data_IF_339800183593
#
_entry.id   IF_339800183593
#
_cell.length_a   1.000
_cell.length_b   1.000
_cell.length_c   1.000
_cell.angle_alpha   90.00
_cell.angle_beta   90.00
_cell.angle_gamma   90.00
#
_symmetry.space_group_name_H-M   'P 1'
#
loop_
_entity.id
_entity.type
_entity.pdbx_description
1 polymer ?
#
# COMPACT_ATOMS: atom_id res chain seq x y z
N UNK A 1 8.80 -22.46 21.94
CA UNK A 1 9.06 -22.60 20.13
C UNK A 1 8.76 -21.09 19.54
N UNK A 2 10.10 -20.61 19.52
CA UNK A 2 9.56 -19.28 18.64
C UNK A 2 9.56 -19.67 16.83
N UNK A 3 8.16 -19.55 16.79
CA UNK A 3 7.97 -19.83 15.51
C UNK A 3 8.19 -18.88 14.82
N UNK A 4 9.21 -19.46 13.54
CA UNK A 4 9.97 -18.24 12.77
C UNK A 4 8.68 -17.81 11.84
N UNK A 5 7.99 -16.66 12.20
CA UNK A 5 7.61 -15.55 11.68
C UNK A 5 7.56 -15.34 10.05
N UNK A 6 6.74 -16.37 9.35
CA UNK A 6 7.24 -16.63 7.63
C UNK A 6 6.48 -14.81 7.28
N UNK A 7 7.35 -13.87 6.83
CA UNK A 7 7.27 -12.78 6.50
C UNK A 7 7.32 -13.07 5.09
N UNK A 8 5.52 -12.49 5.16
CA UNK A 8 5.20 -12.38 3.30
C UNK A 8 5.85 -11.35 2.59
N UNK A 9 5.55 -11.29 1.32
CA UNK A 9 6.37 -10.14 0.51
C UNK A 9 5.37 -9.47 -0.29
N UNK A 10 5.20 -8.43 -0.58
CA UNK A 10 4.26 -7.93 -1.19
C UNK A 10 4.70 -6.73 -2.28
N UNK A 11 4.92 -6.55 -3.07
CA UNK A 11 5.23 -5.52 -4.15
C UNK A 11 4.12 -4.13 -4.26
N UNK A 12 4.41 -3.19 -3.95
CA UNK A 12 4.12 -1.79 -3.45
C UNK A 12 4.66 -0.60 -4.49
N UNK A 13 3.51 0.12 -4.62
CA UNK A 13 4.02 1.34 -5.43
C UNK A 13 3.84 2.64 -4.08
N UNK A 14 4.90 3.16 -4.64
CA UNK A 14 5.42 4.44 -4.16
C UNK A 14 5.70 5.56 -4.78
N UNK A 15 5.42 6.76 -4.88
CA UNK A 15 5.49 7.80 -5.45
C UNK A 15 6.96 8.03 -5.01
N UNK A 16 7.84 8.98 -5.90
CA UNK A 16 9.34 9.90 -5.39
C UNK A 16 9.04 10.38 -4.83
N UNK A 17 8.16 10.79 -3.97
CA UNK A 17 7.94 12.02 -2.88
C UNK A 17 7.97 11.15 -1.59
N UNK A 18 6.87 10.68 -1.13
CA UNK A 18 7.14 9.46 0.08
C UNK A 18 8.08 8.55 -0.20
N UNK A 19 8.88 8.18 -0.76
CA UNK A 19 10.05 7.88 -0.81
C UNK A 19 10.99 8.51 -0.55
N UNK A 20 11.20 9.67 -0.58
CA UNK A 20 12.31 10.84 0.08
C UNK A 20 11.97 11.48 1.80
N UNK A 21 10.50 11.26 1.34
CA UNK A 21 10.37 11.74 3.20
C UNK A 21 10.05 10.44 4.18
N UNK A 22 9.58 9.47 3.35
CA UNK A 22 10.05 7.98 4.60
C UNK A 22 10.89 7.18 4.40
N UNK A 23 11.48 7.19 3.14
CA UNK A 23 12.73 6.16 2.76
C UNK A 23 12.53 5.05 3.29
N UNK A 24 13.53 4.07 3.82
CA UNK A 24 12.94 2.81 4.23
C UNK A 24 11.99 2.70 5.24
N UNK A 25 11.34 3.74 6.39
CA UNK A 25 10.27 3.38 7.26
C UNK A 25 9.10 3.29 6.21
N UNK A 26 8.79 3.33 5.01
CA UNK A 26 7.48 3.48 4.66
C UNK A 26 6.67 2.33 4.66
N UNK A 27 7.83 0.78 4.71
CA UNK A 27 7.43 -0.42 4.54
C UNK A 27 6.35 -0.38 6.11
N UNK A 28 6.78 0.03 7.12
CA UNK A 28 6.19 -0.27 8.46
C UNK A 28 4.67 0.45 8.49
N UNK A 29 4.74 1.75 8.05
CA UNK A 29 3.30 2.60 7.36
C UNK A 29 2.38 1.58 6.19
N UNK A 30 2.71 1.15 5.92
CA UNK A 30 2.23 0.01 4.57
C UNK A 30 1.94 -0.92 5.15
N UNK A 31 2.50 -2.09 5.78
CA UNK A 31 1.82 -3.11 6.84
C UNK A 31 0.59 -2.76 7.87
N UNK A 32 0.88 -1.18 8.87
CA UNK A 32 -0.24 -1.13 9.25
C UNK A 32 -1.47 -0.44 8.59
N UNK A 33 -1.21 0.33 7.41
CA UNK A 33 -2.27 0.74 7.12
C UNK A 33 -3.06 0.02 6.12
N UNK A 34 -2.40 -1.25 5.79
CA UNK A 34 -3.18 -2.22 4.94
C UNK A 34 -4.07 -3.11 6.25
N UNK A 35 -3.59 -3.26 7.05
CA UNK A 35 -4.38 -3.79 8.59
C UNK A 35 -5.69 -3.61 8.95
N UNK A 36 -5.21 -2.07 8.50
CA UNK A 36 -6.52 -0.86 8.95
C UNK A 36 -7.82 -0.85 7.91
N UNK A 37 -7.05 -1.07 6.38
CA UNK A 37 -7.86 -0.63 5.67
C UNK A 37 -8.74 -2.52 5.00
N UNK A 38 -7.93 -3.30 5.27
CA UNK A 38 -8.70 -4.65 5.26
C UNK A 38 -9.86 -5.03 6.41
N UNK A 39 -9.84 -4.48 7.86
CA UNK A 39 -10.66 -4.57 9.09
C UNK A 39 -11.97 -3.45 8.82
N UNK A 40 -11.58 -2.15 8.15
CA UNK A 40 -12.75 -1.31 7.91
C UNK A 40 -13.16 -0.54 6.82
N UNK A 41 -12.28 -0.55 5.84
CA UNK A 41 -12.44 0.82 4.99
C UNK A 41 -12.59 0.23 3.31
N UNK A 42 -12.75 -1.13 3.27
CA UNK A 42 -12.67 -1.71 1.57
C UNK A 42 -13.19 -0.99 0.89
N UNK A 43 -14.57 -0.44 1.26
CA UNK A 43 -15.67 0.12 0.49
C UNK A 43 -15.58 1.73 -0.18
N UNK A 44 -14.39 2.70 0.72
CA UNK A 44 -13.86 3.84 -0.13
C UNK A 44 -12.80 3.14 -1.08
N UNK A 45 -12.47 2.33 -1.62
CA UNK A 45 -11.60 1.55 -2.77
C UNK A 45 -12.51 2.20 -3.98
N UNK A 46 -14.00 1.21 -3.47
CA UNK A 46 -14.64 1.56 -4.85
C UNK A 46 -14.99 3.06 -5.57
N UNK A 47 -15.48 3.87 -4.65
CA UNK A 47 -15.66 4.93 -4.86
C UNK A 47 -14.28 6.18 -5.53
N UNK A 48 -12.97 5.35 -5.47
CA UNK A 48 -12.20 5.99 -6.30
C UNK A 48 -12.47 5.67 -7.71
N UNK A 49 -12.28 6.51 -8.63
CA UNK A 49 -12.13 6.38 -10.16
C UNK A 49 -11.00 5.63 -10.80
N UNK A 50 -10.90 5.43 -11.45
CA UNK A 50 -9.71 4.44 -12.55
C UNK A 50 -8.75 5.67 -13.13
N UNK A 51 -9.55 6.66 -13.72
CA UNK A 51 -8.79 8.16 -14.13
C UNK A 51 -7.72 8.24 -13.35
N UNK A 52 -8.88 9.07 -12.19
CA UNK A 52 -7.87 10.44 -11.40
C UNK A 52 -6.85 9.35 -10.42
N UNK A 53 -6.11 7.56 -10.84
CA UNK A 53 -5.23 6.78 -10.13
C UNK A 53 -4.21 6.74 -11.29
N UNK A 54 -4.62 6.38 -12.26
CA UNK A 54 -3.60 6.72 -13.27
C UNK A 54 -3.50 8.12 -13.54
N UNK A 55 -3.69 9.05 -13.39
CA UNK A 55 -3.57 10.55 -13.40
C UNK A 55 -2.68 11.01 -12.35
N UNK A 56 -2.53 10.43 -10.72
CA UNK A 56 -1.75 10.35 -9.58
C UNK A 56 -0.52 9.58 -9.66
N UNK A 57 -0.37 8.21 -10.53
CA UNK A 57 0.94 7.87 -10.88
C UNK A 57 2.05 8.35 -12.26
N UNK A 58 0.83 9.33 -13.21
CA UNK A 58 1.13 9.25 -14.14
C UNK A 58 2.60 9.88 -14.73
N UNK A 59 3.14 10.81 -12.90
CA UNK A 59 4.52 11.03 -12.90
C UNK A 59 5.71 10.29 -12.54
N UNK A 60 4.95 9.39 -12.16
CA UNK A 60 6.34 8.20 -11.92
C UNK A 60 6.00 7.21 -10.61
N UNK A 61 5.57 6.54 -10.48
CA UNK A 61 6.22 5.19 -9.21
C UNK A 61 7.27 4.30 -8.89
N UNK A 62 7.94 4.36 -7.74
CA UNK A 62 8.95 2.84 -7.84
C UNK A 62 7.84 1.70 -7.17
N UNK A 63 8.51 0.98 -7.13
CA UNK A 63 8.14 -0.40 -6.73
C UNK A 63 8.92 -0.83 -5.74
N UNK A 64 8.49 -1.17 -4.55
CA UNK A 64 8.60 -1.41 -3.14
C UNK A 64 8.34 -3.14 -2.72
N UNK A 65 9.54 -3.84 -2.43
CA UNK A 65 9.43 -5.15 -1.76
C UNK A 65 8.80 -4.77 -0.03
N UNK A 66 7.42 -4.74 0.43
CA UNK A 66 7.04 -4.62 1.56
C UNK A 66 6.72 -6.48 2.55
N UNK A 67 7.31 -6.34 3.32
CA UNK A 67 6.73 -7.67 4.36
C UNK A 67 5.76 -7.41 5.11
N UNK A 68 5.25 -8.22 5.15
CA UNK A 68 3.46 -8.70 5.11
C UNK A 68 3.77 -9.31 6.45
N UNK A 69 2.46 -9.46 6.93
CA UNK A 69 2.30 -10.66 7.81
C UNK A 69 1.23 -12.02 7.11
N UNK A 70 0.76 -13.08 7.15
CA UNK A 70 0.38 -14.15 6.53
C UNK A 70 -0.49 -13.56 5.98
N UNK A 71 -1.89 -13.09 7.64
CA UNK A 71 -2.96 -12.85 6.99
C UNK A 71 -3.20 -11.30 5.86
N UNK A 72 -2.17 -10.17 6.15
CA UNK A 72 -2.59 -9.60 5.05
C UNK A 72 -2.31 -10.11 3.70
N UNK A 73 -1.35 -11.14 3.78
CA UNK A 73 -1.01 -11.40 2.46
C UNK A 73 -1.43 -12.19 1.52
N UNK A 74 -2.47 -12.60 2.62
CA UNK A 74 -3.24 -13.91 2.09
C UNK A 74 -4.88 -13.11 1.37
N UNK A 75 -5.09 -12.20 2.11
CA UNK A 75 -6.02 -10.83 1.42
C UNK A 75 -5.67 -10.09 0.61
N UNK A 76 -3.96 -10.14 0.46
CA UNK A 76 -4.13 -9.00 -1.10
C UNK A 76 -3.83 -9.99 -2.10
N UNK A 77 -3.20 -11.41 -1.99
CA UNK A 77 -2.85 -12.08 -3.13
C UNK A 77 -4.24 -11.89 -4.00
N UNK A 78 -5.68 -12.27 -3.46
CA UNK A 78 -6.58 -12.61 -4.59
C UNK A 78 -7.10 -10.74 -5.34
N UNK A 79 -6.63 -9.48 -4.82
CA UNK A 79 -7.12 -8.59 -5.01
C UNK A 79 -6.42 -7.99 -6.78
N UNK A 80 -7.95 -7.66 -7.56
CA UNK A 80 -7.35 -7.14 -8.67
C UNK A 80 -6.33 -6.12 -9.26
N UNK A 81 -5.53 -6.10 -10.27
CA UNK A 81 -4.86 -4.84 -10.41
C UNK A 81 -5.45 -3.49 -10.29
N UNK A 82 -6.51 -3.43 -10.11
CA UNK A 82 -7.36 -2.84 -10.20
C UNK A 82 -7.44 -1.47 -8.82
N UNK A 83 -7.80 -2.71 -8.00
CA UNK A 83 -8.09 -2.49 -6.69
C UNK A 83 -6.93 -2.31 -5.78
N UNK A 84 -5.41 -3.19 -5.86
CA UNK A 84 -4.16 -2.69 -5.94
C UNK A 84 -3.88 -1.38 -6.49
N UNK A 85 -3.87 -0.72 -7.21
CA UNK A 85 -3.74 0.64 -7.28
C UNK A 85 -4.59 1.21 -7.05
N UNK A 86 -5.82 1.20 -6.27
CA UNK A 86 -6.45 2.23 -5.57
C UNK A 86 -5.87 2.04 -4.40
N UNK A 87 -5.89 1.35 -3.77
CA UNK A 87 -5.36 1.08 -2.51
C UNK A 87 -3.36 1.84 -2.63
N UNK A 88 -2.79 1.47 -3.44
CA UNK A 88 -1.41 2.58 -3.64
C UNK A 88 -1.77 4.04 -3.89
N UNK A 89 -2.30 4.15 -3.92
CA UNK A 89 -3.36 5.79 -4.34
C UNK A 89 -3.39 6.04 -3.41
N UNK A 90 -4.45 5.60 -2.35
CA UNK A 90 -5.04 6.10 -1.25
C UNK A 90 -3.98 6.60 -0.05
N UNK A 91 -2.76 4.78 0.05
CA UNK A 91 -1.56 5.21 0.87
C UNK A 91 -0.53 5.66 0.60
N UNK A 92 -0.33 6.35 -0.69
CA UNK A 92 0.29 7.19 -1.40
C UNK A 92 -0.16 9.09 -0.83
N UNK A 93 -1.63 9.08 -0.82
CA UNK A 93 -1.98 10.28 0.06
C UNK A 93 -2.29 10.47 1.30
N UNK A 94 -2.40 9.24 1.88
CA UNK A 94 -2.06 9.44 3.39
C UNK A 94 -0.47 9.60 3.97
N UNK A 95 0.32 8.98 3.34
CA UNK A 95 1.72 9.56 3.56
C UNK A 95 2.30 10.84 3.06
N UNK A 96 1.48 11.19 2.14
CA UNK A 96 1.71 12.71 1.95
C UNK A 96 0.65 13.13 2.55
N UNK A 97 -0.02 12.98 3.39
CA UNK A 97 -0.94 14.06 4.37
C UNK A 97 0.18 14.06 5.87
N UNK A 98 0.84 12.83 5.90
CA UNK A 98 1.61 12.83 6.71
C UNK A 98 2.61 13.36 6.85
N UNK A 99 3.13 14.37 6.07
CA UNK A 99 4.13 14.94 5.66
C UNK A 99 4.13 16.34 6.64
N UNK A 100 4.83 16.78 7.36
CA UNK A 100 5.63 17.79 8.32
C UNK A 100 5.13 17.52 9.67
#
# INVERSE_FOLDING_TARGET
MQQRRKYYQIQFWLIPEVMDNFGDLAHLHVEKYLRKLFSSDMEKLLSISQKEVDEFFSKGFNVKRVYVSKETHEKWKPLSRSIKKRLYYLLNKKLLEVKA
#
